data_IF_964984462310
#
_entry.id   IF_964984462310
#
_cell.length_a   1.000
_cell.length_b   1.000
_cell.length_c   1.000
_cell.angle_alpha   90.00
_cell.angle_beta   90.00
_cell.angle_gamma   90.00
#
_symmetry.space_group_name_H-M   'P 1'
#
loop_
_entity.id
_entity.type
_entity.pdbx_description
1 polymer ?
#
# COMPACT_ATOMS: atom_id res chain seq x y z
N UNK A 1 -23.31 8.50 4.04
CA UNK A 1 -23.56 7.94 3.32
C UNK A 1 -24.96 6.75 2.24
N UNK A 2 -26.28 7.40 2.82
CA UNK A 2 -26.80 6.80 2.33
C UNK A 2 -27.91 7.28 1.20
N UNK A 3 -27.47 8.47 0.55
CA UNK A 3 -27.87 9.38 -0.16
C UNK A 3 -26.96 9.34 -1.51
N UNK A 4 -25.98 8.75 -1.92
CA UNK A 4 -25.22 8.63 -2.88
C UNK A 4 -25.35 6.92 -3.74
N UNK A 5 -26.12 6.21 -3.22
CA UNK A 5 -26.53 5.22 -3.52
C UNK A 5 -28.30 5.00 -4.24
N UNK A 6 -28.49 6.47 -3.68
CA UNK A 6 -29.99 6.68 -4.09
C UNK A 6 -30.20 7.33 -5.19
N UNK A 7 -29.24 8.04 -5.60
CA UNK A 7 -29.14 8.92 -7.42
C UNK A 7 -28.93 8.23 -8.31
N UNK A 8 -27.94 7.02 -8.06
CA UNK A 8 -27.36 6.13 -9.29
C UNK A 8 -28.56 5.51 -9.72
N UNK A 9 -30.14 4.66 -8.77
CA UNK A 9 -30.70 4.17 -9.35
C UNK A 9 -31.71 4.81 -9.89
N UNK A 10 -31.80 6.17 -9.53
CA UNK A 10 -32.59 6.80 -9.90
C UNK A 10 -32.65 7.19 -11.23
N UNK A 11 -30.95 7.85 -11.34
CA UNK A 11 -30.14 8.30 -12.47
C UNK A 11 -30.65 6.68 -13.85
N UNK A 12 -30.42 5.88 -13.49
CA UNK A 12 -30.32 4.42 -14.19
C UNK A 12 -32.06 4.28 -14.57
N UNK A 13 -32.70 3.98 -13.58
CA UNK A 13 -34.21 3.89 -13.85
C UNK A 13 -35.02 4.85 -15.15
N UNK A 14 -34.69 6.34 -14.77
CA UNK A 14 -35.13 7.52 -16.33
C UNK A 14 -33.72 7.31 -17.43
N UNK A 15 -32.94 6.55 -17.97
CA UNK A 15 -32.78 6.71 -18.60
C UNK A 15 -32.81 5.15 -19.33
N UNK A 16 -33.44 3.73 -18.65
CA UNK A 16 -34.46 2.82 -19.21
C UNK A 16 -35.30 2.89 -20.36
N UNK A 17 -36.16 4.21 -19.44
CA UNK A 17 -37.68 4.58 -20.12
C UNK A 17 -37.04 5.03 -21.58
N UNK A 18 -35.97 5.66 -21.47
CA UNK A 18 -35.77 6.70 -22.67
C UNK A 18 -35.23 5.71 -24.12
N UNK A 19 -35.44 4.57 -24.35
CA UNK A 19 -34.92 3.86 -25.58
C UNK A 19 -33.71 4.36 -26.33
N UNK A 20 -33.08 4.98 -25.81
CA UNK A 20 -31.07 5.52 -26.23
C UNK A 20 -30.82 3.88 -25.92
N UNK A 21 -30.43 3.62 -27.51
CA UNK A 21 -29.62 2.42 -27.57
C UNK A 21 -28.32 3.09 -28.06
N UNK A 22 -27.21 2.69 -27.21
CA UNK A 22 -25.70 2.81 -27.26
C UNK A 22 -25.07 1.50 -28.20
N UNK A 23 -24.57 1.74 -29.31
CA UNK A 23 -23.21 0.71 -30.01
C UNK A 23 -22.32 0.83 -28.52
N UNK A 24 -22.74 -0.68 -27.90
CA UNK A 24 -21.58 -1.35 -26.60
C UNK A 24 -20.26 -1.79 -28.03
N UNK A 25 -19.56 -1.07 -28.43
CA UNK A 25 -18.06 -1.72 -28.70
C UNK A 25 -17.18 -1.15 -27.42
N UNK A 26 -17.55 -2.19 -26.35
CA UNK A 26 -16.62 -2.19 -25.30
C UNK A 26 -15.50 -2.26 -25.94
N UNK A 27 -14.19 -1.15 -25.94
CA UNK A 27 -12.89 -1.31 -26.21
C UNK A 27 -12.63 -2.22 -25.16
N UNK A 28 -12.18 -3.34 -25.30
CA UNK A 28 -11.80 -4.57 -24.91
C UNK A 28 -10.10 -4.50 -24.60
N UNK A 29 -9.92 -3.60 -23.68
CA UNK A 29 -8.05 -3.24 -23.55
C UNK A 29 -7.80 -4.65 -23.93
N UNK A 30 -6.61 -5.04 -23.85
CA UNK A 30 -6.02 -6.36 -24.26
C UNK A 30 -5.00 -6.42 -22.81
N UNK A 31 -5.34 -5.66 -21.53
CA UNK A 31 -4.34 -5.55 -20.54
C UNK A 31 -5.12 -6.75 -19.11
N UNK A 32 -5.69 -7.93 -19.63
CA UNK A 32 -6.20 -8.70 -18.50
C UNK A 32 -5.52 -10.27 -18.58
N UNK A 33 -4.42 -9.88 -19.50
CA UNK A 33 -2.84 -10.44 -18.53
C UNK A 33 -1.90 -10.01 -17.98
N UNK A 34 -2.28 -8.77 -17.54
CA UNK A 34 -1.29 -8.54 -16.18
C UNK A 34 -1.79 -9.25 -15.22
N UNK A 35 -2.01 -10.57 -15.02
CA UNK A 35 -2.12 -11.14 -13.54
C UNK A 35 -1.20 -12.16 -13.15
N UNK A 36 -0.72 -11.96 -12.08
CA UNK A 36 0.03 -11.35 -11.48
C UNK A 36 1.60 -12.03 -11.03
N UNK A 37 2.15 -10.89 -10.64
CA UNK A 37 3.32 -11.16 -10.40
C UNK A 37 3.36 -11.71 -8.82
N UNK A 38 2.33 -11.72 -8.02
CA UNK A 38 1.94 -12.52 -6.84
C UNK A 38 1.03 -13.92 -6.97
N UNK A 39 0.93 -14.60 -8.33
CA UNK A 39 0.66 -16.03 -8.38
C UNK A 39 1.50 -16.52 -8.97
N UNK A 40 2.89 -16.09 -9.13
CA UNK A 40 4.13 -17.10 -8.75
C UNK A 40 4.52 -17.45 -7.44
N UNK A 41 3.99 -18.10 -7.21
CA UNK A 41 4.22 -19.31 -6.02
C UNK A 41 5.14 -19.88 -5.84
N UNK A 42 5.90 -19.89 -5.45
CA UNK A 42 7.46 -20.76 -4.82
C UNK A 42 8.91 -19.17 -5.41
N UNK A 43 9.47 -18.65 -4.65
CA UNK A 43 10.92 -18.95 -4.58
C UNK A 43 11.51 -19.20 -5.69
N UNK A 44 11.20 -18.66 -7.05
CA UNK A 44 12.43 -17.98 -7.31
C UNK A 44 12.44 -17.11 -7.27
N UNK A 45 13.68 -16.05 -6.72
CA UNK A 45 14.52 -14.88 -6.51
C UNK A 45 14.02 -14.23 -7.96
N UNK A 46 14.03 -13.16 -8.12
CA UNK A 46 13.86 -12.03 -9.56
C UNK A 46 15.63 -11.94 -10.12
N UNK A 47 16.32 -12.60 -8.60
CA UNK A 47 18.00 -12.83 -9.25
C UNK A 47 17.79 -14.27 -10.27
N UNK A 48 16.80 -14.82 -10.71
CA UNK A 48 17.10 -16.39 -11.58
C UNK A 48 16.43 -15.52 -12.97
N UNK A 49 16.03 -14.99 -13.33
CA UNK A 49 16.12 -14.07 -14.37
C UNK A 49 18.01 -13.66 -14.86
N UNK A 50 18.45 -15.46 -15.12
CA UNK A 50 20.28 -15.58 -15.59
C UNK A 50 19.93 -15.44 -16.80
N UNK A 51 20.17 -14.29 -17.51
CA UNK A 51 21.22 -14.92 -18.69
C UNK A 51 21.78 -15.96 -18.89
N UNK A 52 21.33 -16.89 -19.57
CA UNK A 52 21.43 -18.14 -20.02
C UNK A 52 22.09 -17.88 -21.45
N UNK A 53 22.82 -17.29 -21.97
CA UNK A 53 23.21 -17.10 -23.12
C UNK A 53 24.47 -17.97 -24.22
N UNK A 54 23.18 -18.85 -24.84
CA UNK A 54 23.32 -20.26 -25.27
C UNK A 54 22.35 -20.61 -26.44
N UNK A 55 22.26 -19.68 -27.69
CA UNK A 55 22.06 -20.13 -28.73
C UNK A 55 22.15 -18.83 -29.41
N UNK A 56 23.17 -19.09 -30.50
CA UNK A 56 22.99 -18.54 -31.91
C UNK A 56 22.32 -18.83 -32.60
N UNK A 57 20.93 -18.05 -32.94
CA UNK A 57 20.94 -17.47 -34.44
C UNK A 57 19.69 -15.90 -34.17
N UNK A 58 20.48 -14.43 -35.12
CA UNK A 58 19.69 -13.79 -35.34
C UNK A 58 18.40 -12.98 -34.62
N UNK A 59 19.10 -11.57 -35.11
CA UNK A 59 18.39 -10.31 -34.88
C UNK A 59 16.94 -10.22 -33.84
N UNK A 60 17.14 -9.95 -32.88
CA UNK A 60 15.66 -9.08 -31.95
C UNK A 60 16.32 -8.24 -31.12
N UNK A 61 15.90 -7.07 -31.10
CA UNK A 61 16.10 -6.17 -29.66
C UNK A 61 15.56 -6.56 -28.45
N UNK A 62 16.49 -7.25 -27.38
CA UNK A 62 16.26 -7.94 -26.17
C UNK A 62 15.91 -6.57 -25.42
N UNK A 63 15.02 -5.41 -25.54
CA UNK A 63 14.71 -4.68 -24.38
C UNK A 63 13.76 -5.88 -23.93
N UNK A 64 14.01 -6.17 -22.42
CA UNK A 64 13.17 -7.21 -21.67
C UNK A 64 11.50 -5.78 -21.81
N UNK A 65 10.41 -6.23 -21.79
CA UNK A 65 9.38 -5.81 -22.06
C UNK A 65 8.93 -5.51 -20.49
N UNK A 66 8.23 -4.51 -20.11
CA UNK A 66 7.82 -3.83 -18.61
C UNK A 66 6.23 -3.22 -18.93
N UNK A 67 5.76 -4.43 -18.77
CA UNK A 67 4.14 -4.32 -18.98
C UNK A 67 3.95 -3.26 -18.00
N UNK A 68 3.79 -3.09 -16.92
CA UNK A 68 3.37 -1.81 -16.26
C UNK A 68 3.96 -0.68 -16.69
N UNK A 69 5.32 -0.14 -17.26
CA UNK A 69 5.90 0.98 -17.91
C UNK A 69 4.59 0.89 -19.29
N UNK A 70 4.24 0.09 -20.25
CA UNK A 70 3.72 -0.34 -21.23
C UNK A 70 1.98 0.62 -21.25
N UNK A 71 1.34 -0.34 -19.75
CA UNK A 71 -0.17 0.11 -19.65
C UNK A 71 0.36 1.83 -18.92
N UNK A 72 1.22 1.82 -18.28
CA UNK A 72 0.86 3.53 -17.88
C UNK A 72 1.48 4.50 -18.95
N UNK A 73 2.21 4.25 -19.96
CA UNK A 73 2.15 5.15 -21.39
C UNK A 73 1.01 4.91 -21.89
N UNK A 74 0.50 4.07 -22.28
CA UNK A 74 -0.59 3.54 -23.34
C UNK A 74 -1.83 4.39 -22.40
N UNK A 75 -2.41 4.58 -21.01
CA UNK A 75 -3.09 5.03 -20.18
C UNK A 75 -2.83 6.12 -20.32
N UNK A 76 -1.73 7.01 -20.10
CA UNK A 76 -1.89 8.35 -20.15
C UNK A 76 -1.78 8.61 -21.36
N UNK A 77 -1.42 8.03 -22.62
CA UNK A 77 -1.82 8.86 -23.98
C UNK A 77 -3.29 8.65 -24.17
N UNK A 78 -4.04 7.90 -23.77
CA UNK A 78 -5.30 7.83 -23.52
C UNK A 78 -5.84 8.64 -22.95
N UNK A 79 -6.03 8.91 -21.67
CA UNK A 79 -6.39 10.10 -21.21
C UNK A 79 -5.91 11.56 -21.21
N UNK A 80 -5.09 11.64 -21.56
CA UNK A 80 -4.25 12.88 -22.65
C UNK A 80 -5.32 13.57 -23.69
N UNK A 81 -5.97 12.09 -24.15
CA UNK A 81 -6.74 12.74 -25.45
C UNK A 81 -8.39 13.11 -25.21
N UNK A 82 -8.65 12.02 -23.92
CA UNK A 82 -10.02 12.48 -23.29
C UNK A 82 -9.94 13.58 -22.00
N UNK A 83 -9.10 14.42 -21.59
CA UNK A 83 -9.22 15.01 -21.06
C UNK A 83 -8.07 16.30 -21.43
N UNK A 84 -8.04 16.89 -22.51
CA UNK A 84 -7.35 18.02 -23.26
C UNK A 84 -6.82 19.02 -21.96
N UNK A 85 -7.24 19.72 -20.81
CA UNK A 85 -7.15 20.16 -20.33
C UNK A 85 -5.63 19.71 -18.78
N UNK A 86 -5.47 18.49 -19.09
CA UNK A 86 -4.49 17.75 -18.44
C UNK A 86 -3.35 17.38 -19.37
N UNK A 87 -3.42 17.43 -20.68
CA UNK A 87 -2.71 17.22 -21.79
C UNK A 87 -1.39 17.70 -21.18
N UNK A 88 -0.89 18.85 -21.21
CA UNK A 88 0.83 18.93 -21.03
C UNK A 88 1.05 18.70 -19.70
N UNK A 89 0.47 17.69 -18.42
CA UNK A 89 0.36 17.53 -17.77
C UNK A 89 1.03 15.86 -17.43
N UNK A 90 0.22 15.41 -18.00
CA UNK A 90 -0.02 13.88 -18.52
C UNK A 90 1.46 13.69 -19.61
N UNK A 91 1.64 14.46 -20.74
CA UNK A 91 3.10 14.51 -21.60
C UNK A 91 4.35 14.96 -20.36
N UNK A 92 4.15 15.56 -19.58
CA UNK A 92 5.58 16.42 -18.86
C UNK A 92 5.42 15.28 -17.84
N UNK A 93 4.43 14.14 -17.21
CA UNK A 93 4.80 13.42 -16.23
C UNK A 93 4.73 12.20 -16.76
N UNK A 94 4.43 11.64 -17.56
CA UNK A 94 4.41 10.54 -18.12
C UNK A 94 5.20 10.26 -19.83
N UNK A 95 4.67 10.84 -20.51
CA UNK A 95 4.78 10.56 -22.39
C UNK A 95 6.25 10.83 -22.50
N UNK A 96 6.77 11.79 -21.55
CA UNK A 96 8.36 12.61 -21.90
C UNK A 96 9.62 11.71 -21.32
N UNK A 97 8.78 10.61 -20.27
CA UNK A 97 9.99 9.48 -20.07
C UNK A 97 9.90 8.17 -20.89
N UNK A 98 11.27 8.14 -20.74
CA UNK A 98 11.57 6.32 -21.35
C UNK A 98 10.87 5.46 -19.87
N UNK A 99 11.28 5.24 -18.78
CA UNK A 99 10.92 4.30 -17.98
C UNK A 99 10.38 5.04 -16.69
N UNK A 100 9.44 3.60 -16.42
CA UNK A 100 8.41 3.87 -14.87
C UNK A 100 9.50 4.81 -13.84
N UNK A 101 10.50 4.73 -13.24
CA UNK A 101 11.65 5.24 -12.32
C UNK A 101 11.62 6.92 -12.80
N UNK A 102 11.57 6.73 -14.17
CA UNK A 102 12.06 8.20 -14.18
C UNK A 102 10.83 9.30 -13.90
N UNK A 103 9.67 8.77 -14.54
CA UNK A 103 8.34 9.25 -14.30
C UNK A 103 7.81 9.04 -13.01
N UNK A 104 8.15 8.48 -12.42
CA UNK A 104 7.92 8.31 -10.92
C UNK A 104 9.05 9.27 -10.15
N UNK A 105 10.28 9.62 -10.62
CA UNK A 105 11.35 10.57 -10.16
C UNK A 105 10.50 12.28 -10.03
N UNK A 106 10.08 12.50 -11.83
CA UNK A 106 9.65 13.06 -11.90
C UNK A 106 8.04 13.77 -10.83
N UNK A 107 6.97 12.94 -10.79
CA UNK A 107 5.99 13.23 -9.89
C UNK A 107 6.62 13.49 -8.51
N UNK A 108 7.64 12.91 -7.93
CA UNK A 108 7.50 12.78 -6.73
C UNK A 108 8.08 14.42 -6.49
N UNK A 109 9.24 14.66 -7.52
CA UNK A 109 10.32 15.85 -7.27
C UNK A 109 9.21 16.87 -7.38
N UNK A 110 8.26 16.88 -8.05
CA UNK A 110 7.11 18.04 -8.17
C UNK A 110 6.41 18.39 -7.41
N UNK A 111 6.22 17.44 -6.70
CA UNK A 111 4.99 17.20 -5.36
C UNK A 111 5.86 17.48 -4.08
N UNK A 112 7.35 17.19 -4.45
CA UNK A 112 8.27 17.30 -2.67
C UNK A 112 8.76 18.61 -2.88
N UNK A 113 8.88 19.55 -4.21
CA UNK A 113 9.73 20.52 -3.87
C UNK A 113 9.23 22.01 -3.43
N UNK A 114 10.22 22.62 -2.41
CA UNK A 114 9.42 23.58 -1.97
C UNK A 114 10.98 24.89 -2.41
N UNK A 115 11.12 25.88 -1.96
CA UNK A 115 11.73 27.03 -1.71
C UNK A 115 13.22 26.49 -1.50
N UNK A 116 13.47 25.54 -0.87
CA UNK A 116 14.99 25.16 -0.44
C UNK A 116 15.14 24.30 -0.92
N UNK A 117 14.25 23.37 -1.30
CA UNK A 117 14.42 21.85 -1.97
C UNK A 117 13.85 21.71 -3.52
N UNK A 118 14.33 22.56 -4.60
CA UNK A 118 13.91 22.56 -5.84
C UNK A 118 13.66 21.34 -6.49
N UNK A 119 12.54 21.30 -7.31
CA UNK A 119 12.31 20.39 -7.73
C UNK A 119 13.67 19.53 -9.10
N UNK A 120 14.15 20.28 -9.73
CA UNK A 120 15.10 19.48 -10.12
C UNK A 120 16.63 19.11 -9.24
N UNK A 121 16.54 19.68 -8.49
CA UNK A 121 17.64 18.61 -7.33
C UNK A 121 16.74 17.40 -6.72
N UNK A 122 15.43 17.71 -6.51
CA UNK A 122 14.80 16.59 -5.83
C UNK A 122 14.71 14.86 -7.16
N UNK A 123 14.85 15.71 -8.37
CA UNK A 123 14.78 15.04 -9.55
C UNK A 123 16.16 13.95 -9.43
N UNK A 124 17.19 14.98 -9.46
CA UNK A 124 18.40 14.41 -9.41
C UNK A 124 18.66 13.11 -8.63
N UNK A 125 18.20 13.36 -7.07
CA UNK A 125 18.20 12.25 -6.30
C UNK A 125 17.65 11.17 -6.37
N UNK A 126 16.16 11.39 -6.51
CA UNK A 126 15.26 10.24 -7.05
C UNK A 126 15.55 9.12 -8.37
N UNK A 127 16.14 10.12 -9.17
CA UNK A 127 16.85 9.61 -10.49
C UNK A 127 17.58 8.86 -10.12
N UNK A 128 18.86 9.63 -9.55
CA UNK A 128 19.96 8.66 -9.15
C UNK A 128 19.65 7.27 -8.14
N UNK A 129 19.05 7.39 -7.01
CA UNK A 129 18.64 6.10 -6.38
C UNK A 129 17.27 4.96 -7.11
N UNK A 130 16.97 5.69 -7.93
CA UNK A 130 16.16 4.91 -8.44
C UNK A 130 16.16 3.82 -10.00
N UNK A 131 17.14 4.69 -10.40
CA UNK A 131 17.72 3.87 -11.43
C UNK A 131 19.15 3.14 -11.14
N UNK A 132 19.42 3.23 -10.01
CA UNK A 132 20.80 2.41 -9.86
C UNK A 132 20.21 1.29 -8.81
N UNK A 133 19.20 1.44 -7.98
CA UNK A 133 19.24 0.43 -7.03
C UNK A 133 17.71 -0.65 -7.54
N UNK A 134 17.69 -2.37 -7.82
CA UNK A 134 16.84 -2.87 -8.25
C UNK A 134 16.07 -3.53 -7.01
N UNK A 135 16.44 -3.36 -6.22
CA UNK A 135 15.51 -3.53 -5.38
C UNK A 135 14.52 -2.50 -5.56
N UNK A 136 14.28 -1.00 -5.44
CA UNK A 136 13.74 -0.02 -5.22
C UNK A 136 12.71 -0.36 -6.24
N UNK A 137 13.81 -0.85 -7.95
CA UNK A 137 12.53 -0.61 -9.16
C UNK A 137 11.90 -2.23 -9.07
N UNK A 138 11.79 -2.89 -8.36
CA UNK A 138 11.17 -3.86 -8.11
C UNK A 138 9.75 -3.60 -7.02
N UNK A 139 10.14 -2.74 -6.14
CA UNK A 139 9.31 -2.69 -5.47
C UNK A 139 8.36 -1.61 -5.76
N UNK A 140 8.27 -0.79 -6.66
CA UNK A 140 7.92 0.50 -7.51
C UNK A 140 6.83 -0.28 -8.06
N UNK A 141 7.15 -1.32 -8.92
CA UNK A 141 6.24 -2.19 -9.70
C UNK A 141 5.40 -2.88 -8.63
N UNK A 142 6.16 -3.55 -7.71
CA UNK A 142 4.66 -4.22 -6.80
C UNK A 142 4.20 -3.71 -6.01
N UNK A 143 4.43 -2.26 -5.44
CA UNK A 143 3.44 -1.51 -4.90
C UNK A 143 2.20 -0.59 -5.65
N UNK A 144 2.51 -0.59 -7.29
CA UNK A 144 1.70 -0.16 -8.21
C UNK A 144 0.63 -1.11 -8.49
N UNK A 145 1.29 -2.74 -8.52
CA UNK A 145 0.13 -3.34 -8.86
C UNK A 145 -0.60 -3.88 -7.03
N UNK A 146 -0.31 -3.47 -5.94
CA UNK A 146 -0.60 -3.48 -4.48
C UNK A 146 -2.21 -2.58 -4.63
N UNK A 147 -2.09 -1.35 -5.50
CA UNK A 147 -2.94 -0.66 -5.44
C UNK A 147 -4.13 -1.05 -6.61
N UNK A 148 -3.31 -1.15 -7.56
CA UNK A 148 -4.05 -1.95 -8.43
C UNK A 148 -5.37 -3.08 -8.30
N UNK A 149 -4.86 -3.80 -7.48
CA UNK A 149 -5.44 -5.09 -7.01
C UNK A 149 -6.14 -5.06 -5.83
N UNK A 150 -6.19 -4.31 -4.85
CA UNK A 150 -6.38 -3.95 -3.66
C UNK A 150 -7.55 -2.69 -3.27
N UNK A 151 -7.26 -1.82 -3.82
CA UNK A 151 -8.20 -0.73 -3.76
C UNK A 151 -9.05 -0.63 -5.22
N UNK A 152 -10.29 -0.78 -4.90
CA UNK A 152 -11.40 -0.47 -6.13
C UNK A 152 -11.53 0.53 -7.02
N UNK A 153 -11.26 2.02 -6.05
CA UNK A 153 -11.03 3.20 -6.82
C UNK A 153 -9.85 3.62 -7.99
N UNK A 154 -8.86 2.49 -7.70
CA UNK A 154 -7.62 2.60 -8.65
C UNK A 154 -8.01 1.73 -9.84
N UNK A 155 -8.16 2.79 -11.17
CA UNK A 155 -8.62 2.11 -11.95
C UNK A 155 -7.49 1.70 -13.21
N UNK A 156 -6.64 2.56 -13.16
CA UNK A 156 -5.43 2.74 -14.15
C UNK A 156 -4.05 2.82 -13.79
N UNK A 157 -3.00 2.02 -13.76
CA UNK A 157 -1.72 2.18 -13.36
C UNK A 157 -1.44 3.23 -13.86
N UNK A 158 -1.67 3.82 -14.75
CA UNK A 158 -1.24 5.42 -14.55
C UNK A 158 -1.92 6.21 -13.59
N UNK A 159 -2.69 6.02 -13.03
CA UNK A 159 -3.83 7.04 -12.54
C UNK A 159 -3.11 6.75 -10.38
N UNK A 160 -2.48 5.43 -10.22
CA UNK A 160 -1.87 5.17 -9.15
C UNK A 160 -0.29 5.56 -9.07
N UNK A 161 0.38 5.90 -10.53
CA UNK A 161 1.33 6.78 -10.25
C UNK A 161 1.45 8.02 -9.94
N UNK A 162 0.32 8.47 -10.63
CA UNK A 162 -0.09 9.91 -10.58
C UNK A 162 -1.00 10.48 -9.32
N UNK A 163 -1.32 10.04 -8.50
CA UNK A 163 -2.13 10.47 -7.57
C UNK A 163 -2.07 10.53 -6.16
N UNK A 164 -2.51 8.75 -5.94
CA UNK A 164 -2.30 8.48 -4.05
C UNK A 164 -0.59 8.47 -3.61
N UNK A 165 -1.21 10.05 -2.70
CA UNK A 165 -0.45 10.51 -1.65
C UNK A 165 0.37 8.89 -0.53
N UNK A 166 -0.47 7.83 -0.66
CA UNK A 166 0.34 6.51 -0.18
C UNK A 166 1.07 6.25 -0.93
N UNK A 167 1.07 6.00 -2.07
CA UNK A 167 2.07 5.20 -3.19
C UNK A 167 3.36 5.99 -3.08
N UNK A 168 3.24 7.75 -3.43
CA UNK A 168 4.25 8.38 -3.39
C UNK A 168 4.88 8.35 -1.90
N UNK A 169 4.22 8.29 -0.68
CA UNK A 169 5.07 8.47 0.43
C UNK A 169 5.48 6.95 0.59
N UNK A 170 5.51 5.74 0.11
CA UNK A 170 5.79 4.50 0.07
C UNK A 170 7.42 4.83 -0.67
N UNK A 171 7.35 5.49 -1.99
CA UNK A 171 8.61 5.48 -3.23
C UNK A 171 9.27 6.74 -2.31
N UNK A 172 8.86 7.53 -1.94
CA UNK A 172 9.62 8.68 -1.38
C UNK A 172 10.51 8.00 0.06
N UNK A 173 9.89 7.62 0.83
CA UNK A 173 10.21 6.55 2.10
C UNK A 173 11.44 5.39 1.32
N UNK A 174 11.55 4.59 0.45
CA UNK A 174 12.30 3.73 -0.04
C UNK A 174 13.58 4.78 -0.19
N UNK A 175 13.22 5.85 -1.17
CA UNK A 175 14.81 6.58 -1.59
C UNK A 175 15.31 7.27 -0.15
N UNK A 176 14.71 7.49 0.68
CA UNK A 176 15.22 8.25 1.76
C UNK A 176 15.64 7.49 2.83
N UNK A 177 15.36 5.85 2.79
CA UNK A 177 16.48 4.42 3.47
C UNK A 177 17.23 3.85 2.75
N UNK A 178 17.27 4.21 1.42
CA UNK A 178 18.77 4.22 0.69
C UNK A 178 19.58 5.15 0.89
N UNK A 179 19.03 6.48 1.17
CA UNK A 179 20.21 7.59 1.49
C UNK A 179 20.51 7.45 3.22
N UNK A 180 19.85 7.18 3.88
CA UNK A 180 19.82 6.45 5.18
C UNK A 180 21.13 5.74 5.42
N UNK A 181 20.80 4.62 4.70
CA UNK A 181 21.74 3.61 4.86
C UNK A 181 23.38 4.23 3.91
N UNK A 182 23.10 4.67 2.86
CA UNK A 182 24.25 5.16 2.50
C UNK A 182 25.14 6.46 3.28
N UNK A 183 24.48 6.61 4.32
CA UNK A 183 25.30 7.61 5.20
C UNK A 183 24.50 8.94 5.37
N UNK A 184 23.61 9.54 4.34
CA UNK A 184 23.23 10.41 4.01
C UNK A 184 22.01 10.82 5.02
N UNK A 185 22.12 10.90 6.20
CA UNK A 185 21.07 10.61 7.16
C UNK A 185 20.36 12.02 7.07
N UNK A 186 20.51 13.34 6.88
CA UNK A 186 20.44 14.89 6.84
C UNK A 186 19.59 14.72 5.94
N UNK A 187 19.60 14.17 4.64
CA UNK A 187 19.01 14.32 3.39
C UNK A 187 18.21 13.09 3.47
N UNK A 188 17.92 12.06 4.27
CA UNK A 188 16.77 11.11 4.76
C UNK A 188 16.06 11.65 5.52
N UNK A 189 16.04 12.44 6.42
CA UNK A 189 15.33 13.47 7.52
C UNK A 189 14.91 14.20 6.72
N UNK A 190 15.53 15.07 5.74
CA UNK A 190 14.44 16.25 5.11
C UNK A 190 13.46 15.61 3.76
N UNK A 191 13.59 14.47 4.06
CA UNK A 191 12.73 13.88 2.73
C UNK A 191 11.63 13.23 3.79
N UNK A 192 11.66 12.70 4.77
CA UNK A 192 10.89 12.55 5.86
C UNK A 192 9.80 13.39 6.41
N UNK A 193 10.87 14.42 6.69
CA UNK A 193 9.69 15.86 7.29
C UNK A 193 8.84 16.06 5.74
N UNK A 194 9.52 16.45 4.62
CA UNK A 194 8.68 16.50 3.24
C UNK A 194 7.47 15.77 2.92
N UNK A 195 7.65 14.69 3.30
CA UNK A 195 6.55 13.43 3.14
C UNK A 195 5.51 13.61 4.00
N UNK A 196 6.23 14.41 5.61
CA UNK A 196 4.53 14.42 6.23
C UNK A 196 4.70 15.31 6.04
N UNK A 197 4.74 16.91 5.59
CA UNK A 197 3.99 18.28 5.32
C UNK A 197 3.53 18.12 4.17
N UNK A 198 3.55 17.18 3.09
CA UNK A 198 2.80 17.31 1.99
C UNK A 198 1.84 15.93 1.68
N UNK A 199 2.09 14.64 2.27
CA UNK A 199 0.97 13.67 2.27
C UNK A 199 0.96 13.46 3.35
N UNK A 200 0.92 13.98 4.61
CA UNK A 200 0.34 13.86 6.33
C UNK A 200 0.68 12.22 6.41
N UNK A 201 2.06 11.61 6.44
CA UNK A 201 2.42 10.23 6.16
C UNK A 201 4.23 10.63 6.74
N UNK A 202 3.92 10.04 7.88
CA UNK A 202 5.43 9.86 8.75
C UNK A 202 5.97 8.33 8.89
N UNK A 203 7.43 8.57 8.16
CA UNK A 203 7.66 6.97 8.10
C UNK A 203 9.77 7.38 8.23
N UNK A 204 9.66 7.07 9.59
CA UNK A 204 11.00 7.16 9.51
C UNK A 204 12.10 6.32 8.82
N UNK A 205 13.20 7.04 8.13
CA UNK A 205 13.99 6.52 6.68
C UNK A 205 14.92 4.93 7.72
N UNK A 206 15.31 4.99 8.81
CA UNK A 206 15.61 3.70 8.90
C UNK A 206 14.30 2.16 9.29
N UNK A 207 13.04 2.50 9.32
CA UNK A 207 12.57 1.65 9.00
C UNK A 207 12.53 0.51 8.30
N UNK A 208 12.39 -0.78 8.33
CA UNK A 208 12.14 -1.70 7.18
C UNK A 208 10.85 -1.89 7.02
N UNK A 209 10.62 -1.83 5.50
CA UNK A 209 9.29 -2.11 4.79
C UNK A 209 9.16 -2.70 3.46
N UNK A 210 8.84 -4.27 3.59
CA UNK A 210 8.85 -4.70 2.29
C UNK A 210 8.06 -4.32 1.26
N UNK A 211 7.89 -5.38 0.22
CA UNK A 211 7.55 -5.19 -1.12
C UNK A 211 5.33 -5.27 -0.85
N UNK A 212 4.93 -4.88 -2.29
CA UNK A 212 3.47 -5.23 -2.58
C UNK A 212 2.72 -4.26 -1.39
N UNK A 213 3.02 -2.90 -0.45
CA UNK A 213 2.58 -2.68 0.52
C UNK A 213 1.32 -1.77 0.26
N UNK A 214 -0.07 -1.57 0.22
CA UNK A 214 -0.33 -0.53 0.35
C UNK A 214 -0.91 0.44 1.41
N UNK A 215 -0.59 1.35 1.26
CA UNK A 215 -1.14 3.05 2.04
C UNK A 215 -2.40 2.88 1.58
N UNK A 216 -3.61 2.80 2.06
CA UNK A 216 -4.68 3.53 1.24
C UNK A 216 -5.00 4.57 2.32
N UNK A 217 -5.65 5.83 1.35
CA UNK A 217 -5.44 7.20 1.77
C UNK A 217 -4.56 7.79 2.86
N UNK A 218 -3.37 6.96 3.42
CA UNK A 218 -2.09 6.79 3.93
C UNK A 218 -2.31 8.37 4.97
N UNK A 219 -3.33 8.99 4.80
CA UNK A 219 -3.58 10.00 5.79
C UNK A 219 -3.06 9.94 7.20
N UNK A 220 -2.34 10.73 8.12
CA UNK A 220 -2.26 10.31 9.43
C UNK A 220 -1.48 9.14 9.47
N UNK A 221 -1.17 8.09 8.77
CA UNK A 221 -0.19 7.24 8.92
C UNK A 221 1.46 7.70 9.71
N UNK A 222 1.80 7.00 10.82
CA UNK A 222 2.88 7.31 11.50
C UNK A 222 3.70 5.66 12.28
N UNK A 223 4.95 5.88 10.94
CA UNK A 223 5.57 4.24 11.25
C UNK A 223 7.30 4.77 11.73
N UNK A 224 7.49 4.43 13.00
CA UNK A 224 8.74 4.72 14.16
C UNK A 224 9.85 3.99 13.66
N UNK A 225 11.06 4.60 14.23
CA UNK A 225 12.41 4.17 13.71
C UNK A 225 13.21 2.69 13.56
N UNK A 226 12.19 1.67 14.21
CA UNK A 226 12.68 0.59 14.55
C UNK A 226 11.72 -0.74 14.09
N UNK A 227 10.61 0.19 13.47
CA UNK A 227 9.76 -0.89 12.74
C UNK A 227 9.75 -1.76 11.46
N UNK A 228 9.19 -2.66 11.44
CA UNK A 228 9.65 -4.28 10.43
C UNK A 228 8.11 -4.21 9.87
N UNK A 229 7.83 -4.17 8.95
CA UNK A 229 6.56 -4.42 7.68
C UNK A 229 7.37 -5.33 6.97
N UNK A 230 7.04 -6.78 7.32
CA UNK A 230 6.36 -7.82 6.27
C UNK A 230 6.16 -7.19 4.78
N UNK A 231 6.04 -8.31 3.72
CA UNK A 231 5.73 -8.01 2.11
C UNK A 231 4.18 -7.49 2.34
N UNK A 232 3.13 -7.64 1.10
CA UNK A 232 1.80 -7.56 0.96
C UNK A 232 1.08 -7.54 2.31
N UNK A 233 1.68 -6.02 3.21
CA UNK A 233 0.57 -5.37 3.98
C UNK A 233 -0.17 -4.28 3.36
N UNK A 234 -1.50 -4.28 4.16
CA UNK A 234 -1.99 -3.16 3.67
C UNK A 234 -2.80 -2.58 5.13
N UNK A 235 -1.99 -1.21 4.80
CA UNK A 235 -2.45 -0.26 5.79
C UNK A 235 -3.44 0.81 5.36
N UNK A 236 -4.08 1.30 6.24
CA UNK A 236 -5.02 2.26 6.28
C UNK A 236 -5.05 3.75 6.74
N UNK A 237 -5.27 4.86 6.26
CA UNK A 237 -5.49 5.82 6.99
C UNK A 237 -5.29 6.11 8.78
N UNK A 238 -4.41 6.82 9.12
CA UNK A 238 -4.44 7.08 10.78
C UNK A 238 -3.76 5.99 11.56
N UNK A 239 -3.30 4.92 10.90
CA UNK A 239 -2.17 3.94 11.32
C UNK A 239 -1.32 4.19 12.10
N UNK A 240 -1.12 3.80 13.13
CA UNK A 240 0.56 4.66 13.79
C UNK A 240 0.85 2.80 14.24
N UNK A 241 2.38 2.86 13.55
CA UNK A 241 3.34 2.11 14.17
C UNK A 241 4.34 2.59 14.79
N UNK A 242 4.16 2.92 17.01
CA UNK A 242 5.05 4.15 17.86
C UNK A 242 5.21 2.88 18.32
N UNK A 243 6.34 3.66 19.42
CA UNK A 243 6.92 3.17 20.59
C UNK A 243 6.14 3.54 21.87
N UNK A 244 6.43 2.80 23.05
CA UNK A 244 5.76 2.74 23.98
C UNK A 244 6.17 4.31 25.71
N UNK A 245 7.56 4.59 25.05
CA UNK A 245 8.43 5.74 25.90
C UNK A 245 9.60 6.13 25.19
N UNK A 246 10.39 6.60 26.14
CA UNK A 246 11.60 6.94 25.51
C UNK A 246 13.25 5.96 25.45
N UNK A 247 12.98 4.92 25.85
CA UNK A 247 13.70 4.13 25.76
C UNK A 247 14.48 3.80 24.35
N UNK A 248 15.80 3.68 24.39
CA UNK A 248 16.47 3.45 23.24
C UNK A 248 16.63 2.03 22.91
N UNK A 249 16.78 1.83 21.81
CA UNK A 249 16.56 0.92 21.01
C UNK A 249 15.53 0.19 20.11
N UNK A 250 15.24 -1.24 20.55
CA UNK A 250 14.74 -2.08 19.65
C UNK A 250 12.68 -2.21 20.37
N UNK A 251 12.30 -0.63 20.03
CA UNK A 251 10.79 -0.16 20.29
C UNK A 251 9.64 -0.42 19.69
N UNK A 252 9.35 -0.22 18.29
CA UNK A 252 8.29 -0.47 17.73
C UNK A 252 7.91 -1.72 17.15
N UNK A 253 7.09 -1.56 17.06
CA UNK A 253 6.21 -2.76 15.81
C UNK A 253 6.89 -3.52 14.60
N UNK A 254 6.20 -5.32 14.94
CA UNK A 254 7.55 -5.83 13.59
C UNK A 254 5.99 -6.67 13.39
N UNK A 255 5.41 -6.13 12.31
CA UNK A 255 4.41 -6.55 11.16
C UNK A 255 4.62 -7.67 10.18
N UNK A 256 4.25 -8.64 10.70
CA UNK A 256 4.10 -10.09 9.91
C UNK A 256 3.19 -9.75 8.00
N UNK A 257 3.66 -10.65 7.58
CA UNK A 257 3.68 -10.38 5.65
C UNK A 257 2.11 -10.67 5.55
N UNK A 258 1.15 -10.15 4.71
CA UNK A 258 -0.15 -10.41 4.77
C UNK A 258 -1.16 -9.66 5.83
N UNK A 259 -0.57 -9.20 6.37
CA UNK A 259 -1.90 -8.56 7.40
C UNK A 259 -2.34 -7.40 7.28
N UNK A 260 -3.40 -7.30 7.54
CA UNK A 260 -4.44 -6.00 6.88
C UNK A 260 -4.67 -5.17 8.80
N UNK A 261 -4.13 -3.70 8.57
CA UNK A 261 -4.37 -2.81 9.59
C UNK A 261 -5.50 -2.05 9.19
N UNK A 262 -6.47 -1.57 9.85
CA UNK A 262 -7.56 -1.47 9.79
C UNK A 262 -7.15 0.50 9.97
N UNK A 263 -8.49 1.33 9.17
CA UNK A 263 -8.25 2.69 9.89
C UNK A 263 -8.00 3.45 11.18
N UNK A 264 -7.15 4.22 11.79
CA UNK A 264 -6.74 4.77 12.84
C UNK A 264 -6.11 3.35 13.91
N UNK A 265 -5.92 2.25 13.81
CA UNK A 265 -5.37 1.26 14.85
C UNK A 265 -4.25 1.95 15.03
N UNK A 266 -4.02 1.94 16.38
CA UNK A 266 -2.74 2.07 16.83
C UNK A 266 -1.91 0.95 17.39
N UNK A 267 -0.97 0.57 17.45
CA UNK A 267 0.03 -0.41 18.00
C UNK A 267 1.45 0.29 18.31
N UNK A 268 1.68 -0.09 19.18
CA UNK A 268 2.60 0.22 20.15
C UNK A 268 3.66 -0.57 20.92
N UNK A 269 4.72 -0.30 20.97
CA UNK A 269 5.76 -1.24 21.22
C UNK A 269 6.50 -2.29 20.41
N UNK A 270 7.90 -3.15 21.38
CA UNK A 270 8.12 -3.84 20.42
C UNK A 270 7.30 -5.28 20.55
N UNK A 271 6.02 -5.24 19.66
CA UNK A 271 5.27 -5.97 20.04
C UNK A 271 5.09 -6.97 18.58
N UNK A 272 4.75 -7.92 18.16
CA UNK A 272 4.55 -8.69 16.78
C UNK A 272 3.18 -8.87 16.26
N UNK A 273 3.19 -8.39 15.12
CA UNK A 273 1.71 -8.89 14.72
C UNK A 273 1.66 -9.99 13.66
N UNK A 274 1.76 -11.14 14.08
CA UNK A 274 1.40 -12.54 13.26
C UNK A 274 1.21 -12.34 11.63
N UNK A 275 1.59 -13.22 10.83
CA UNK A 275 1.21 -13.34 9.46
C UNK A 275 -0.10 -13.37 9.19
N UNK A 276 -0.55 -12.81 8.38
CA UNK A 276 -2.21 -12.96 7.68
C UNK A 276 -3.09 -12.09 9.11
N UNK A 277 -2.38 -11.50 10.45
CA UNK A 277 -3.09 -10.77 11.41
C UNK A 277 -4.04 -9.32 10.77
N UNK A 278 -5.22 -9.69 11.57
CA UNK A 278 -6.16 -8.36 10.60
C UNK A 278 -6.08 -7.40 12.28
N UNK A 279 -6.16 -6.54 12.19
CA UNK A 279 -6.06 -5.81 13.42
C UNK A 279 -7.75 -4.52 13.13
N UNK A 280 -8.86 -4.72 13.67
CA UNK A 280 -10.00 -3.88 13.57
C UNK A 280 -9.52 -2.09 13.39
N UNK A 281 -10.55 -1.50 12.85
CA UNK A 281 -10.43 -0.63 12.75
C UNK A 281 -10.27 0.48 14.40
N UNK A 282 -9.35 1.77 14.49
CA UNK A 282 -9.52 2.15 16.31
C UNK A 282 -9.31 1.50 17.18
N UNK A 283 -8.60 0.02 16.64
CA UNK A 283 -7.90 -0.47 18.09
C UNK A 283 -6.63 0.08 18.52
N UNK A 284 -6.29 -0.24 19.91
CA UNK A 284 -5.30 -0.12 20.30
C UNK A 284 -4.60 -1.39 20.88
N UNK A 285 -3.77 -1.64 19.97
CA UNK A 285 -2.73 -2.72 20.05
C UNK A 285 -1.24 -2.76 21.43
N UNK A 286 -1.09 -3.51 21.68
CA UNK A 286 -0.37 -3.16 23.17
C UNK A 286 0.00 -4.62 23.69
N UNK A 287 -0.23 -5.33 22.97
CA UNK A 287 0.63 -6.98 23.47
C UNK A 287 0.62 -7.72 21.99
N UNK A 288 1.64 -8.97 21.57
CA UNK A 288 1.65 -9.91 20.55
C UNK A 288 0.22 -10.24 19.97
N UNK A 289 0.41 -10.41 18.55
CA UNK A 289 -0.98 -10.72 17.94
C UNK A 289 -0.65 -12.19 17.53
N UNK A 290 -1.49 -13.38 17.73
CA UNK A 290 -1.37 -14.43 16.94
C UNK A 290 -1.42 -14.35 15.44
N UNK A 291 -0.42 -15.40 14.47
CA UNK A 291 -0.92 -15.55 13.36
C UNK A 291 -2.36 -15.79 13.02
N UNK A 292 -2.62 -15.11 11.53
CA UNK A 292 -4.04 -15.56 10.99
C UNK A 292 -5.07 -15.24 12.11
N UNK A 293 -4.82 -14.16 13.25
CA UNK A 293 -5.49 -14.29 14.07
C UNK A 293 -6.47 -12.74 13.78
N UNK A 294 -7.89 -11.95 14.36
CA UNK A 294 -8.50 -11.10 14.30
C UNK A 294 -8.46 -10.40 15.64
N UNK A 295 -8.00 -8.91 15.83
CA UNK A 295 -8.33 -7.94 17.38
C UNK A 295 -8.98 -7.03 17.01
N UNK A 296 -9.72 -6.71 17.77
CA UNK A 296 -10.42 -5.61 17.89
C UNK A 296 -10.53 -4.88 19.38
N UNK A 297 -10.61 -3.69 19.18
CA UNK A 297 -11.24 -2.72 20.83
C UNK A 297 -9.73 -2.25 21.34
N UNK A 298 -9.97 -0.89 22.16
CA UNK A 298 -9.30 -0.55 23.26
C UNK A 298 -8.85 -0.91 24.47
N UNK A 299 -8.31 -1.83 25.40
CA UNK A 299 -7.35 -2.63 24.62
C UNK A 299 -7.75 -3.63 23.67
N UNK A 300 -6.93 -3.97 22.83
CA UNK A 300 -7.52 -4.80 21.42
C UNK A 300 -7.07 -5.96 22.62
N UNK A 301 -7.94 -6.80 22.08
CA UNK A 301 -8.50 -8.21 21.96
C UNK A 301 -8.60 -9.20 21.14
N UNK A 302 -8.23 -10.20 20.91
CA UNK A 302 -8.31 -11.56 20.09
C UNK A 302 -9.91 -11.68 19.87
N UNK A 303 -10.75 -11.58 19.16
CA UNK A 303 -11.99 -11.48 18.62
C UNK A 303 -12.48 -12.97 17.62
N UNK A 304 -11.26 -13.35 16.47
CA UNK A 304 -11.73 -14.28 16.02
C UNK A 304 -10.47 -14.84 15.28
N UNK A 305 -10.60 -15.62 14.28
CA UNK A 305 -9.41 -16.23 13.74
C UNK A 305 -9.38 -15.44 11.59
N UNK A 306 -8.60 -15.44 11.05
CA UNK A 306 -8.89 -15.21 9.33
C UNK A 306 -8.74 -16.74 8.74
N UNK A 307 -9.57 -16.82 7.93
CA UNK A 307 -9.91 -17.80 7.16
C UNK A 307 -9.19 -17.72 6.28
N UNK A 308 -8.88 -16.43 5.29
CA UNK A 308 -7.83 -16.35 4.69
C UNK A 308 -6.76 -16.38 4.78
N UNK A 309 -5.74 -16.38 3.98
CA UNK A 309 -4.25 -16.89 4.33
C UNK A 309 -3.41 -15.17 4.37
N UNK A 310 -4.00 -14.13 3.21
CA UNK A 310 -3.42 -12.74 2.99
C UNK A 310 -4.78 -11.85 3.58
N UNK A 311 -5.32 -11.61 4.53
CA UNK A 311 -6.26 -10.80 4.60
C UNK A 311 -5.99 -9.65 3.96
N UNK A 312 -4.70 -8.98 3.50
CA UNK A 312 -4.67 -7.43 3.15
C UNK A 312 -4.41 -8.03 1.86
N UNK A 313 -4.91 -8.64 1.14
CA UNK A 313 -5.14 -8.92 -0.36
C UNK A 313 -7.01 -9.02 -0.69
N UNK A 314 -7.73 -9.26 0.20
CA UNK A 314 -9.25 -9.33 -0.17
C UNK A 314 -9.74 -7.90 0.56
N UNK A 315 -9.19 -6.91 1.38
CA UNK A 315 -9.69 -5.86 2.06
C UNK A 315 -10.59 -6.03 2.57
N UNK A 316 -10.95 -7.20 3.14
CA UNK A 316 -12.43 -7.78 4.10
C UNK A 316 -12.10 -6.83 5.52
N UNK A 317 -12.78 -6.13 5.63
CA UNK A 317 -12.71 -5.11 7.16
C UNK A 317 -13.65 -5.96 7.63
N UNK A 318 -14.72 -6.43 7.24
CA UNK A 318 -15.85 -6.96 8.21
C UNK A 318 -15.99 -7.93 8.91
N UNK A 319 -15.50 -7.89 10.06
CA UNK A 319 -15.84 -8.46 11.54
C UNK A 319 -17.31 -8.42 11.61
N UNK A 320 -17.95 -9.29 10.96
CA UNK A 320 -19.66 -9.43 10.86
C UNK A 320 -20.18 -8.80 12.20
N UNK A 321 -21.64 -8.75 12.44
CA UNK A 321 -22.36 -8.59 13.14
C UNK A 321 -22.47 -9.63 14.12
N UNK A 322 -22.65 -10.71 13.12
CA UNK A 322 -22.61 -12.53 14.31
C UNK A 322 -21.47 -12.56 14.70
N UNK A 323 -19.93 -12.28 14.30
CA UNK A 323 -18.87 -12.46 14.80
C UNK A 323 -18.89 -11.68 16.25
N UNK A 324 -19.38 -10.09 16.21
CA UNK A 324 -19.42 -9.73 17.13
C UNK A 324 -20.48 -10.03 18.46
N UNK A 325 -21.61 -10.22 18.26
CA UNK A 325 -22.50 -11.24 18.79
C UNK A 325 -21.95 -12.60 19.55
N UNK A 326 -21.33 -13.33 18.63
CA UNK A 326 -20.58 -14.66 19.03
C UNK A 326 -19.43 -14.17 20.03
N UNK A 327 -18.66 -13.04 19.97
CA UNK A 327 -17.47 -12.75 21.09
C UNK A 327 -18.08 -12.06 22.41
N UNK A 328 -19.45 -11.15 22.21
CA UNK A 328 -20.24 -11.00 23.28
C UNK A 328 -20.89 -12.09 24.32
N UNK A 329 -21.22 -12.88 23.78
CA UNK A 329 -21.24 -14.29 24.06
C UNK A 329 -20.69 -14.65 25.33
N UNK A 330 -19.65 -15.54 24.49
CA UNK A 330 -18.39 -16.03 24.93
C UNK A 330 -17.63 -15.25 25.84
N UNK A 331 -17.72 -14.22 25.96
CA UNK A 331 -17.30 -12.78 26.66
C UNK A 331 -18.26 -13.29 28.33
N UNK A 332 -19.52 -13.27 28.32
CA UNK A 332 -20.65 -13.72 29.26
C UNK A 332 -20.24 -14.99 29.80
N UNK A 333 -20.08 -16.00 29.46
CA UNK A 333 -20.01 -17.80 30.15
C UNK A 333 -18.67 -17.39 31.12
N UNK A 334 -17.29 -16.44 30.83
CA UNK A 334 -16.09 -16.47 31.47
C UNK A 334 -17.08 -15.87 33.19
N UNK A 335 -18.26 -14.93 33.67
CA UNK A 335 -18.31 -14.96 34.54
C UNK A 335 -19.02 -15.68 35.32
N UNK A 336 -19.54 -16.52 34.74
CA UNK A 336 -20.54 -17.98 35.96
C UNK A 336 -19.96 -18.74 36.26
N UNK A 337 -18.21 -18.83 36.42
CA UNK A 337 -17.63 -20.23 37.58
C UNK A 337 -16.62 -19.43 38.52
N UNK A 338 -17.16 -18.84 39.08
CA UNK A 338 -16.39 -18.41 40.57
C UNK A 338 -17.70 -17.82 42.05
N UNK A 339 -18.43 -18.95 42.54
CA UNK A 339 -18.35 -19.08 43.63
C UNK A 339 -18.76 -20.49 43.96
N UNK A 340 -17.56 -21.26 44.26
CA UNK A 340 -17.62 -22.32 44.97
C UNK A 340 -17.28 -22.41 46.60
N UNK A 341 -18.10 -22.46 47.13
CA UNK A 341 -17.84 -22.80 49.10
C UNK A 341 -17.34 -21.52 49.46
N UNK A 342 -18.23 -21.41 50.67
CA UNK A 342 -18.13 -21.00 52.04
C UNK A 342 -19.24 -20.96 53.01
N UNK A 343 -19.28 -21.99 53.60
CA UNK A 343 -19.86 -22.58 55.36
C UNK A 343 -20.11 -23.55 55.47
N UNK A 344 -19.41 -25.06 55.99
CA UNK A 344 -19.64 -25.46 57.07
C UNK A 344 -20.56 -25.16 58.39
N UNK A 345 -21.52 -24.85 59.25
CA UNK A 345 -21.87 -25.54 60.18
C UNK A 345 -23.28 -25.60 60.18
#
# INVERSE_FOLDING_TARGET
MARASDERSRYLSEKLSNGVVFDEEAVEYPLEKVFPLYALGNSRSYNDVSFNNNNNNNNNDNSVSDPIWEAVAAEAKSEAEREPILSSFLYASILSHDCLERALGFVLANRLQNPILLATQLMDIFNDVMMHDRGIQQSIRLDVQAFKDRDPSCLSYCSVLLYPKGYHSLQTYRVAHALWNKGRTVMALALQSRMSEVFGVDIHPAAKIGDGILLDHATGVVIGETTVVGNKVSLMQGVTLGGTGKEIGDRHPKIGEGALIGASATILGNIRIGEGAMIAAGSLVLKDVPPHSMVAGNPAKVVGYVQEQDPSLTMNHDATKDFFELVADNSMDGRSNSNGNLNSK
#
